data_IF_412878422883
#
_entry.id   IF_412878422883
#
_cell.length_a   1.000
_cell.length_b   1.000
_cell.length_c   1.000
_cell.angle_alpha   90.00
_cell.angle_beta   90.00
_cell.angle_gamma   90.00
#
_symmetry.space_group_name_H-M   'P 1'
#
loop_
_entity.id
_entity.type
_entity.pdbx_description
1 polymer ?
#
# COMPACT_ATOMS: atom_id res chain seq x y z
N UNK A 1 -34.19 21.30 41.95
CA UNK A 1 -32.91 20.10 42.39
C UNK A 1 -32.37 20.26 40.62
N UNK A 2 -32.21 21.18 39.83
CA UNK A 2 -31.85 20.93 38.53
C UNK A 2 -30.69 22.68 37.90
N UNK A 3 -29.95 22.73 39.32
CA UNK A 3 -29.15 24.25 39.33
C UNK A 3 -27.33 23.51 39.17
N UNK A 4 -27.69 22.54 39.77
CA UNK A 4 -25.75 22.03 40.16
C UNK A 4 -25.24 21.48 38.83
N UNK A 5 -26.10 21.20 38.04
CA UNK A 5 -25.44 20.73 36.48
C UNK A 5 -24.80 21.54 35.73
N UNK A 6 -24.78 22.95 35.80
CA UNK A 6 -24.13 24.18 34.85
C UNK A 6 -23.05 24.35 35.76
N UNK A 7 -22.66 23.70 36.60
CA UNK A 7 -21.28 24.76 37.22
C UNK A 7 -20.07 23.94 37.04
N UNK A 8 -20.31 22.28 36.48
CA UNK A 8 -18.84 21.93 36.40
C UNK A 8 -18.53 21.31 34.52
N UNK A 9 -19.54 22.21 33.45
CA UNK A 9 -19.16 21.52 32.11
C UNK A 9 -18.70 22.96 31.40
N UNK A 10 -18.15 24.08 32.10
CA UNK A 10 -17.31 25.30 31.82
C UNK A 10 -15.71 25.20 32.18
N UNK A 11 -14.98 24.69 33.56
CA UNK A 11 -13.49 24.71 33.84
C UNK A 11 -13.30 23.09 32.45
N UNK A 12 -13.49 22.30 32.94
CA UNK A 12 -13.08 21.06 31.77
C UNK A 12 -12.64 21.54 30.21
N UNK A 13 -13.60 22.30 29.41
CA UNK A 13 -13.43 22.85 28.32
C UNK A 13 -12.15 23.62 28.02
N UNK A 14 -11.97 24.53 29.42
CA UNK A 14 -10.69 25.48 29.35
C UNK A 14 -9.32 25.16 29.19
N UNK A 15 -9.16 23.78 30.00
CA UNK A 15 -8.31 22.97 30.34
C UNK A 15 -7.80 22.49 29.04
N UNK A 16 -8.59 21.77 28.58
CA UNK A 16 -8.57 20.86 27.07
C UNK A 16 -7.82 21.66 25.83
N UNK A 17 -8.83 23.00 26.03
CA UNK A 17 -8.01 24.13 25.13
C UNK A 17 -6.86 24.56 25.24
N UNK A 18 -6.38 24.89 26.12
CA UNK A 18 -4.88 25.23 26.45
C UNK A 18 -3.33 23.93 26.27
N UNK A 19 -3.91 22.83 25.98
CA UNK A 19 -3.26 21.49 25.38
C UNK A 19 -3.02 21.83 23.82
N UNK A 20 -4.10 21.94 23.26
CA UNK A 20 -3.70 22.27 21.98
C UNK A 20 -2.86 23.10 21.00
N UNK A 21 -2.97 24.17 22.15
CA UNK A 21 -2.07 25.15 21.36
C UNK A 21 -0.61 25.30 21.76
N UNK A 22 0.06 24.46 22.49
CA UNK A 22 0.86 24.35 23.08
C UNK A 22 2.24 23.25 21.80
N UNK A 23 1.26 22.39 20.89
CA UNK A 23 1.89 21.50 20.21
C UNK A 23 1.94 21.88 18.78
N UNK A 24 2.12 22.80 17.83
CA UNK A 24 2.29 23.50 17.23
C UNK A 24 4.08 23.49 17.30
N UNK A 25 4.20 22.15 16.13
CA UNK A 25 5.96 22.14 15.66
C UNK A 25 5.98 23.60 14.79
N UNK A 26 7.31 23.99 14.89
CA UNK A 26 8.23 25.24 14.62
C UNK A 26 7.97 25.25 13.09
N UNK A 27 7.88 26.30 12.50
CA UNK A 27 8.06 25.81 10.91
C UNK A 27 9.31 25.77 10.56
N UNK A 28 10.19 25.36 9.63
CA UNK A 28 11.49 25.21 9.74
C UNK A 28 11.80 26.34 8.68
N UNK A 29 12.75 27.50 9.87
CA UNK A 29 13.25 28.46 8.57
C UNK A 29 14.25 28.44 7.91
N UNK A 30 14.11 28.88 6.99
CA UNK A 30 14.50 28.71 5.65
C UNK A 30 16.01 29.66 6.00
N UNK A 31 16.95 28.85 6.10
CA UNK A 31 18.48 29.29 6.16
C UNK A 31 18.41 30.18 4.59
N UNK A 32 18.57 31.25 4.10
CA UNK A 32 19.39 31.69 3.08
C UNK A 32 20.78 31.74 3.28
N UNK A 33 22.05 30.67 1.92
CA UNK A 33 23.67 31.47 2.67
C UNK A 33 23.14 32.70 2.39
N UNK A 34 24.42 33.21 3.02
CA UNK A 34 25.10 34.61 2.66
C UNK A 34 25.94 34.83 1.25
N UNK A 35 25.45 35.65 0.47
CA UNK A 35 26.20 36.21 -0.94
C UNK A 35 27.55 36.83 -0.02
N UNK A 36 28.73 36.67 0.21
CA UNK A 36 29.78 37.45 0.48
C UNK A 36 30.93 37.12 -0.83
N UNK A 37 31.05 38.07 -1.84
CA UNK A 37 31.95 38.74 -2.28
C UNK A 37 33.06 38.60 -2.51
N UNK A 38 33.49 39.04 -4.14
CA UNK A 38 34.64 38.95 -4.72
C UNK A 38 35.88 39.33 -3.60
N UNK A 39 37.08 38.19 -4.03
CA UNK A 39 38.26 39.03 -3.63
C UNK A 39 38.92 38.53 -5.10
N UNK A 40 39.29 39.84 -5.92
CA UNK A 40 40.14 39.72 -6.97
C UNK A 40 41.55 39.50 -6.68
N UNK A 41 42.55 39.11 -7.23
CA UNK A 41 43.80 38.61 -7.26
C UNK A 41 44.23 38.93 -8.71
N UNK A 42 45.88 39.74 -9.44
CA UNK A 42 45.86 40.04 -10.46
C UNK A 42 46.47 39.14 -11.20
N UNK A 43 46.34 39.52 -12.95
CA UNK A 43 46.60 39.66 -13.96
C UNK A 43 48.52 38.99 -13.81
N UNK A 44 48.45 37.51 -14.83
CA UNK A 44 49.30 37.46 -15.95
C UNK A 44 49.07 36.99 -17.18
N UNK A 45 49.91 37.12 -18.38
CA UNK A 45 49.06 37.19 -19.51
C UNK A 45 48.86 36.13 -20.66
N UNK A 46 47.48 36.09 -21.32
CA UNK A 46 47.30 35.94 -22.36
C UNK A 46 48.43 34.62 -23.05
N UNK A 47 48.35 32.93 -23.40
CA UNK A 47 48.03 33.39 -24.96
C UNK A 47 46.79 32.73 -25.68
N UNK A 48 45.61 33.36 -26.46
CA UNK A 48 45.15 32.50 -27.09
C UNK A 48 45.71 32.12 -28.59
N UNK A 49 45.09 30.95 -29.31
CA UNK A 49 43.69 30.27 -28.99
C UNK A 49 44.05 28.82 -29.81
N UNK A 50 43.38 28.02 -28.62
CA UNK A 50 42.80 26.81 -29.38
C UNK A 50 41.45 26.50 -29.14
N UNK A 51 41.24 26.41 -30.14
CA UNK A 51 39.56 26.11 -30.60
C UNK A 51 39.74 24.68 -30.26
N UNK A 52 39.65 24.55 -29.00
CA UNK A 52 39.15 22.80 -28.54
C UNK A 52 37.51 22.85 -28.95
N UNK A 53 37.25 21.38 -29.78
CA UNK A 53 35.92 20.97 -30.52
C UNK A 53 35.40 21.09 -28.59
N UNK A 54 33.65 21.39 -29.07
CA UNK A 54 33.26 21.14 -27.49
C UNK A 54 33.35 19.73 -27.45
N UNK A 55 33.30 18.59 -26.30
CA UNK A 55 33.51 17.59 -26.00
C UNK A 55 31.95 16.98 -26.42
N UNK A 56 32.16 15.53 -27.06
CA UNK A 56 31.49 14.85 -27.30
C UNK A 56 29.94 14.59 -26.16
N UNK A 57 28.91 15.29 -26.62
CA UNK A 57 27.53 15.19 -25.81
C UNK A 57 27.85 13.78 -25.07
N UNK A 58 27.86 13.56 -23.76
CA UNK A 58 27.29 11.90 -23.15
C UNK A 58 26.14 11.04 -23.91
N UNK A 59 26.22 10.10 -24.37
CA UNK A 59 25.88 9.11 -24.92
C UNK A 59 24.76 8.65 -24.05
N UNK A 60 23.38 9.53 -24.39
CA UNK A 60 22.13 8.87 -23.63
C UNK A 60 21.95 7.87 -23.76
N UNK A 61 21.96 6.48 -22.55
CA UNK A 61 21.54 5.14 -22.78
C UNK A 61 20.14 5.13 -23.11
N UNK A 62 19.89 4.86 -24.08
CA UNK A 62 18.66 4.69 -24.69
C UNK A 62 17.99 3.29 -23.70
N UNK A 63 16.82 3.69 -22.95
CA UNK A 63 16.60 2.17 -22.39
C UNK A 63 15.41 1.68 -23.31
N UNK A 64 14.92 0.55 -23.16
CA UNK A 64 13.64 -0.40 -23.44
C UNK A 64 12.37 0.52 -22.73
N UNK A 65 11.05 0.16 -23.26
CA UNK A 65 10.19 -0.19 -22.22
C UNK A 65 10.12 -0.83 -21.46
N UNK A 66 9.86 -0.63 -19.95
CA UNK A 66 9.77 -1.49 -19.15
C UNK A 66 9.92 -0.64 -17.66
N UNK A 67 9.82 -1.33 -16.33
CA UNK A 67 10.11 -1.03 -15.21
C UNK A 67 11.15 -1.08 -14.97
N UNK A 68 12.47 -0.21 -14.12
CA UNK A 68 13.79 -0.26 -14.04
C UNK A 68 13.99 0.14 -12.51
N UNK A 69 14.95 -0.60 -11.59
CA UNK A 69 15.06 -0.87 -10.54
C UNK A 69 16.26 -0.05 -10.51
N UNK A 70 16.67 0.97 -9.57
CA UNK A 70 17.97 1.81 -9.43
C UNK A 70 18.50 2.22 -7.90
N UNK A 71 19.73 2.29 -7.61
CA UNK A 71 19.98 2.93 -6.39
C UNK A 71 20.16 4.53 -6.18
N UNK A 72 18.82 4.77 -5.88
CA UNK A 72 19.22 6.43 -5.44
C UNK A 72 19.29 6.63 -3.94
N UNK A 73 20.05 7.32 -3.83
CA UNK A 73 21.08 7.76 -2.49
C UNK A 73 20.66 6.92 -0.73
N UNK A 74 20.78 5.73 -1.58
CA UNK A 74 21.07 4.50 -0.64
C UNK A 74 19.57 3.40 -0.01
N UNK A 75 18.80 3.72 -1.53
CA UNK A 75 17.54 3.15 -1.53
C UNK A 75 16.96 2.88 -3.08
N UNK A 76 16.18 1.47 -2.94
CA UNK A 76 15.88 1.48 -4.08
C UNK A 76 14.65 2.17 -4.81
N UNK A 77 14.75 2.80 -5.99
CA UNK A 77 13.15 3.25 -6.70
C UNK A 77 13.70 2.55 -7.88
N UNK A 78 12.16 2.17 -7.97
CA UNK A 78 11.37 2.19 -9.45
C UNK A 78 10.71 2.82 -10.14
N UNK A 79 11.16 3.10 -11.58
CA UNK A 79 10.91 3.50 -12.44
C UNK A 79 10.51 3.52 -13.82
N UNK A 80 9.71 3.77 -14.70
CA UNK A 80 9.40 3.35 -15.73
C UNK A 80 10.47 4.57 -17.39
N UNK A 81 10.87 5.82 -16.40
CA UNK A 81 11.66 6.63 -16.82
C UNK A 81 13.36 6.83 -15.69
N UNK A 82 13.68 5.65 -16.27
CA UNK A 82 14.92 5.71 -15.55
C UNK A 82 16.25 6.85 -16.31
N UNK A 83 16.01 7.51 -17.56
CA UNK A 83 16.53 8.49 -17.63
C UNK A 83 16.51 9.73 -17.08
N UNK A 84 15.37 10.06 -15.89
CA UNK A 84 14.96 10.97 -15.05
C UNK A 84 15.43 10.92 -14.16
N UNK A 85 15.36 9.61 -13.12
CA UNK A 85 14.98 9.32 -11.89
C UNK A 85 16.48 8.43 -10.97
N UNK A 86 17.38 8.05 -12.57
CA UNK A 86 17.98 7.20 -11.90
C UNK A 86 19.32 7.62 -12.98
N UNK A 87 19.32 9.33 -13.59
CA UNK A 87 20.37 9.83 -13.95
C UNK A 87 21.69 9.85 -13.28
N UNK A 88 21.68 9.34 -12.39
CA UNK A 88 22.61 9.49 -10.90
C UNK A 88 22.94 8.26 -10.44
N UNK A 89 22.16 7.07 -10.63
CA UNK A 89 22.37 5.93 -10.45
C UNK A 89 23.37 5.07 -10.83
N UNK A 90 24.64 4.81 -10.78
CA UNK A 90 25.61 3.76 -11.28
C UNK A 90 24.90 2.33 -11.73
N UNK A 91 24.03 1.70 -11.13
CA UNK A 91 23.17 0.71 -11.44
C UNK A 91 21.69 0.87 -11.69
N UNK A 92 21.24 0.31 -12.69
CA UNK A 92 20.02 0.73 -13.78
C UNK A 92 20.08 -1.07 -14.00
N UNK A 93 19.13 -1.45 -13.20
CA UNK A 93 18.32 -2.87 -13.53
C UNK A 93 17.46 -2.82 -13.98
N UNK A 94 16.88 -3.31 -15.30
CA UNK A 94 15.06 -3.59 -15.63
C UNK A 94 14.70 -4.54 -14.89
N UNK A 95 13.35 -4.43 -13.76
CA UNK A 95 13.07 -5.37 -13.25
C UNK A 95 12.15 -6.48 -13.71
N UNK A 96 11.66 -6.41 -14.92
CA UNK A 96 11.76 -7.30 -15.77
C UNK A 96 12.29 -8.40 -16.60
N UNK A 97 13.92 -8.36 -16.21
CA UNK A 97 14.84 -9.30 -16.50
C UNK A 97 14.48 -10.14 -15.15
N UNK A 98 13.56 -11.33 -16.05
CA UNK A 98 12.94 -12.32 -15.21
C UNK A 98 14.62 -12.94 -15.49
N UNK A 99 15.15 -13.49 -15.00
CA UNK A 99 16.07 -14.80 -15.67
C UNK A 99 15.18 -15.75 -16.12
N UNK A 100 15.64 -16.31 -17.60
CA UNK A 100 15.09 -16.75 -18.12
C UNK A 100 15.22 -17.94 -17.53
N UNK A 101 13.86 -18.66 -17.29
CA UNK A 101 12.90 -18.95 -16.44
C UNK A 101 14.09 -20.25 -15.21
N UNK A 102 14.45 -20.00 -14.38
CA UNK A 102 15.34 -20.31 -13.20
C UNK A 102 15.86 -22.17 -13.06
N UNK A 103 15.61 -22.29 -14.46
CA UNK A 103 16.17 -23.74 -14.39
C UNK A 103 14.54 -24.51 -14.69
N UNK A 104 13.32 -24.41 -14.06
CA UNK A 104 12.76 -24.63 -13.49
C UNK A 104 11.38 -25.07 -14.89
N UNK A 105 12.02 -25.87 -15.42
CA UNK A 105 11.43 -26.90 -16.63
C UNK A 105 10.21 -27.58 -15.39
N UNK A 106 8.71 -27.27 -16.44
CA UNK A 106 7.82 -28.21 -15.46
C UNK A 106 7.82 -29.60 -15.28
N UNK A 107 7.67 -30.02 -14.25
CA UNK A 107 7.84 -31.81 -14.06
C UNK A 107 7.20 -32.42 -14.82
N UNK A 108 5.77 -32.04 -15.43
CA UNK A 108 5.22 -32.40 -16.33
C UNK A 108 4.96 -32.24 -17.77
N UNK A 109 4.85 -32.77 -18.37
CA UNK A 109 4.89 -32.07 -20.68
C UNK A 109 3.55 -31.15 -20.33
N UNK A 110 3.52 -29.99 -20.92
CA UNK A 110 2.14 -29.57 -21.05
C UNK A 110 1.04 -30.08 -21.72
N UNK A 111 1.02 -31.04 -21.96
CA UNK A 111 -0.41 -31.98 -22.81
C UNK A 111 -1.08 -32.55 -21.45
N UNK A 112 0.18 -33.26 -20.26
CA UNK A 112 -0.57 -33.75 -19.42
C UNK A 112 -0.96 -33.14 -18.29
N UNK A 113 -0.48 -31.62 -18.36
CA UNK A 113 -1.05 -30.74 -17.34
C UNK A 113 -2.51 -30.42 -18.02
N UNK A 114 -2.56 -30.51 -19.36
CA UNK A 114 -4.49 -30.51 -19.83
C UNK A 114 -5.30 -31.12 -19.71
N UNK A 115 -4.75 -32.77 -19.63
CA UNK A 115 -5.39 -33.73 -19.77
C UNK A 115 -5.96 -33.75 -18.11
N UNK A 116 -4.58 -33.51 -17.11
CA UNK A 116 -5.13 -33.46 -15.62
C UNK A 116 -6.47 -32.16 -15.35
N UNK A 117 -6.48 -31.06 -15.98
CA UNK A 117 -6.72 -29.93 -16.14
C UNK A 117 -8.80 -31.06 -16.72
N UNK A 118 -8.61 -31.16 -17.44
CA UNK A 118 -9.87 -31.39 -17.94
C UNK A 118 -10.41 -32.55 -17.32
N UNK A 119 -9.90 -33.44 -16.36
CA UNK A 119 -9.91 -34.64 -15.83
C UNK A 119 -11.18 -34.07 -14.40
N UNK A 120 -10.33 -32.85 -14.06
CA UNK A 120 -10.90 -32.23 -12.57
C UNK A 120 -11.76 -31.29 -12.94
N UNK A 121 -12.15 -30.71 -14.60
CA UNK A 121 -13.19 -30.18 -15.02
C UNK A 121 -14.28 -30.80 -14.93
N UNK A 122 -14.31 -31.96 -15.39
CA UNK A 122 -14.90 -33.04 -15.47
C UNK A 122 -15.54 -33.76 -14.15
N UNK A 123 -14.83 -34.24 -13.60
CA UNK A 123 -14.97 -34.26 -12.28
C UNK A 123 -15.67 -33.46 -11.12
N UNK A 124 -15.80 -32.32 -11.58
CA UNK A 124 -16.32 -31.36 -10.87
C UNK A 124 -17.90 -30.96 -10.96
N UNK A 125 -17.78 -31.03 -12.80
CA UNK A 125 -19.00 -31.35 -13.07
C UNK A 125 -19.61 -32.29 -12.84
N UNK A 126 -19.56 -33.52 -13.17
CA UNK A 126 -20.32 -34.95 -12.00
C UNK A 126 -20.68 -34.35 -11.03
N UNK A 127 -19.92 -33.89 -9.98
CA UNK A 127 -20.52 -33.51 -8.70
C UNK A 127 -21.06 -32.83 -8.50
N UNK A 128 -21.55 -31.61 -9.50
CA UNK A 128 -22.56 -30.54 -9.51
C UNK A 128 -23.68 -31.13 -10.12
N UNK A 129 -23.59 -31.69 -11.21
CA UNK A 129 -24.75 -32.56 -11.87
C UNK A 129 -25.42 -33.50 -10.86
N UNK A 130 -25.30 -34.09 -9.83
CA UNK A 130 -25.94 -34.70 -8.57
C UNK A 130 -26.17 -33.96 -7.32
N UNK A 131 -25.72 -33.25 -7.48
CA UNK A 131 -26.58 -31.80 -6.44
C UNK A 131 -28.05 -31.82 -6.84
N UNK A 132 -28.95 -32.22 -5.56
CA UNK A 132 -30.19 -32.77 -5.66
C UNK A 132 -30.92 -31.41 -5.58
N UNK A 133 -32.18 -31.01 -5.91
CA UNK A 133 -32.86 -29.69 -6.31
C UNK A 133 -32.81 -29.34 -4.63
N UNK A 134 -32.70 -28.32 -4.64
CA UNK A 134 -32.65 -27.78 -2.83
C UNK A 134 -34.04 -27.38 -2.88
N UNK A 135 -34.43 -27.80 -1.60
CA UNK A 135 -35.41 -27.22 -1.41
C UNK A 135 -36.21 -25.68 -1.00
N UNK A 136 -37.31 -25.58 -1.51
CA UNK A 136 -37.46 -23.80 -1.89
C UNK A 136 -36.92 -23.12 -1.13
N UNK A 137 -35.99 -22.42 -0.50
CA UNK A 137 -35.66 -21.61 0.12
C UNK A 137 -36.87 -21.00 1.51
N UNK A 138 -36.89 -21.45 2.32
CA UNK A 138 -37.74 -21.04 3.46
C UNK A 138 -37.03 -19.55 3.27
N UNK A 139 -38.36 -18.75 3.17
CA UNK A 139 -38.65 -17.25 3.33
C UNK A 139 -37.48 -16.46 3.87
N UNK A 140 -36.15 -16.32 3.01
CA UNK A 140 -34.90 -15.80 3.65
C UNK A 140 -35.36 -14.26 3.69
N UNK A 141 -34.67 -13.36 4.78
CA UNK A 141 -35.01 -12.21 4.61
C UNK A 141 -34.14 -11.38 3.56
N UNK A 142 -34.86 -10.75 3.22
CA UNK A 142 -34.30 -10.01 1.96
C UNK A 142 -32.70 -9.71 2.03
N UNK A 143 -31.47 -9.93 0.88
CA UNK A 143 -30.02 -9.77 1.01
C UNK A 143 -30.02 -8.40 1.76
N UNK A 144 -30.78 -7.45 1.69
CA UNK A 144 -30.46 -6.37 2.37
C UNK A 144 -30.20 -6.46 3.71
N UNK A 145 -31.55 -7.07 4.13
CA UNK A 145 -31.32 -7.23 5.66
C UNK A 145 -30.56 -8.05 6.61
N UNK A 146 -30.75 -9.05 5.77
CA UNK A 146 -29.16 -10.22 5.79
C UNK A 146 -27.95 -9.24 6.24
N UNK A 147 -27.73 -8.72 5.12
CA UNK A 147 -26.48 -7.07 5.13
C UNK A 147 -26.39 -6.65 6.26
N UNK A 148 -27.82 -5.94 6.45
CA UNK A 148 -28.06 -4.99 7.78
C UNK A 148 -27.55 -6.23 9.28
N UNK A 149 -28.44 -7.19 9.42
CA UNK A 149 -28.08 -7.90 10.95
C UNK A 149 -26.73 -8.22 10.87
N UNK A 150 -26.19 -8.64 10.04
CA UNK A 150 -24.67 -8.76 9.71
C UNK A 150 -23.75 -7.64 10.55
N UNK A 151 -24.19 -6.61 9.87
CA UNK A 151 -23.40 -5.31 10.23
C UNK A 151 -23.55 -4.76 11.53
N UNK A 152 -24.74 -5.38 12.44
CA UNK A 152 -25.16 -5.11 13.29
C UNK A 152 -24.49 -5.81 14.88
N UNK A 153 -24.62 -7.47 14.28
CA UNK A 153 -23.68 -8.17 15.02
C UNK A 153 -22.53 -8.00 15.12
N UNK A 154 -21.03 -7.60 13.90
CA UNK A 154 -19.79 -6.89 13.84
C UNK A 154 -20.10 -5.85 14.61
N UNK A 155 -21.19 -4.89 14.94
CA UNK A 155 -20.74 -3.73 15.53
C UNK A 155 -20.90 -4.30 17.73
N UNK A 156 -21.97 -5.42 17.40
CA UNK A 156 -21.66 -5.57 18.85
C UNK A 156 -20.58 -6.16 18.88
N UNK A 157 -20.22 -7.30 18.01
CA UNK A 157 -18.88 -7.57 18.87
C UNK A 157 -17.49 -6.42 19.13
N UNK A 158 -17.31 -5.63 17.99
CA UNK A 158 -16.94 -4.48 18.31
C UNK A 158 -16.76 -3.48 19.45
N UNK A 159 -18.17 -3.52 20.16
CA UNK A 159 -18.35 -2.71 21.31
C UNK A 159 -17.93 -3.77 22.64
N UNK A 160 -18.34 -5.02 22.63
CA UNK A 160 -17.59 -6.05 23.35
C UNK A 160 -16.42 -5.76 23.88
N UNK A 161 -15.71 -6.41 22.70
CA UNK A 161 -14.15 -6.10 22.77
C UNK A 161 -13.47 -5.23 22.97
N UNK A 162 -14.71 -3.37 23.57
CA UNK A 162 -13.46 -2.54 23.77
C UNK A 162 -14.01 -2.33 25.17
N UNK A 163 -14.61 -3.24 25.99
CA UNK A 163 -15.07 -3.41 27.13
C UNK A 163 -13.88 -4.21 28.24
N UNK A 164 -13.36 -3.85 29.33
CA UNK A 164 -12.41 -4.75 30.16
C UNK A 164 -13.14 -6.44 29.78
N UNK A 165 -12.19 -7.33 29.69
CA UNK A 165 -12.44 -8.72 29.30
C UNK A 165 -11.52 -9.75 29.57
N UNK A 166 -11.59 -10.94 29.91
CA UNK A 166 -10.41 -12.01 29.76
C UNK A 166 -9.86 -12.24 28.34
N UNK A 167 -8.66 -12.62 28.84
CA UNK A 167 -7.70 -13.40 26.98
C UNK A 167 -9.16 -14.09 26.45
N UNK A 168 -9.59 -15.21 27.01
CA UNK A 168 -10.02 -16.57 26.47
C UNK A 168 -11.21 -15.82 25.93
N UNK A 169 -12.34 -14.86 26.37
CA UNK A 169 -13.13 -14.04 25.64
C UNK A 169 -12.99 -13.04 24.80
N UNK A 170 -11.84 -12.54 24.88
CA UNK A 170 -11.31 -11.73 23.57
C UNK A 170 -10.84 -12.38 22.09
N UNK A 171 -10.43 -13.89 22.65
CA UNK A 171 -10.39 -14.34 21.54
C UNK A 171 -11.87 -14.97 20.92
N UNK A 172 -12.41 -15.84 21.90
CA UNK A 172 -13.80 -15.93 21.35
C UNK A 172 -14.54 -14.85 20.67
N UNK A 173 -14.93 -13.66 20.61
CA UNK A 173 -15.15 -12.67 20.07
C UNK A 173 -14.50 -12.09 18.96
N UNK A 174 -13.20 -12.15 18.20
CA UNK A 174 -12.20 -11.84 17.80
C UNK A 174 -12.56 -12.79 16.89
N UNK A 175 -12.64 -14.18 16.97
CA UNK A 175 -12.98 -15.08 15.83
C UNK A 175 -14.60 -14.94 15.77
N UNK A 176 -15.36 -15.18 16.41
CA UNK A 176 -16.71 -15.14 16.32
C UNK A 176 -16.83 -13.33 15.22
N UNK A 177 -16.01 -12.38 14.77
CA UNK A 177 -16.47 -10.97 14.70
C UNK A 177 -15.56 -11.84 12.87
N UNK A 178 -14.81 -12.67 12.84
CA UNK A 178 -14.05 -12.96 11.76
C UNK A 178 -15.08 -14.04 11.04
N UNK A 179 -15.46 -14.63 11.63
CA UNK A 179 -16.91 -15.61 11.13
C UNK A 179 -18.18 -14.46 10.06
N UNK A 180 -18.46 -13.87 10.91
CA UNK A 180 -19.15 -12.57 10.37
C UNK A 180 -18.91 -11.93 9.32
N UNK A 181 -17.22 -11.59 9.40
CA UNK A 181 -16.68 -10.52 8.32
C UNK A 181 -16.73 -11.77 7.43
N UNK A 182 -16.30 -13.17 7.26
CA UNK A 182 -16.64 -13.90 6.34
C UNK A 182 -17.43 -14.30 5.50
N UNK A 183 -18.72 -14.29 6.48
CA UNK A 183 -20.40 -14.58 6.24
C UNK A 183 -20.27 -13.35 5.18
N UNK A 184 -20.44 -11.78 5.54
CA UNK A 184 -20.57 -11.03 4.51
C UNK A 184 -19.60 -10.56 3.42
N UNK A 185 -18.60 -10.97 3.28
CA UNK A 185 -17.90 -10.96 2.42
C UNK A 185 -18.42 -12.46 1.03
N UNK A 186 -19.07 -13.47 1.89
CA UNK A 186 -19.58 -14.55 1.22
C UNK A 186 -21.06 -14.21 0.18
N UNK A 187 -21.73 -13.79 1.17
CA UNK A 187 -22.90 -13.04 0.73
C UNK A 187 -23.04 -11.45 0.03
N UNK A 188 -21.50 -11.16 -0.50
CA UNK A 188 -21.36 -9.88 -1.05
C UNK A 188 -21.62 -8.30 -0.87
N UNK A 189 -22.13 -8.37 0.88
CA UNK A 189 -21.97 -7.28 1.59
C UNK A 189 -20.86 -6.92 1.76
#
# INVERSE_FOLDING_TARGET
MWAIVGAIAVPLAALLGLEYLGRMPASPEISTPPAATAMANPRSPLPEPALLAPPPAPATPRYAPGTYRCMSQGHAVYTDKPERDCAASAEVRPVNAAPAAAGIAPAKPYQQQLAELEQAQAAEAARTAVAAPSPPPASQPPRAERCQALWADIQRLDSLLRLPHSAAMGDHWTTERRRLSDLRYAEHC
#
